data_IF_731108528095
#
_entry.id   IF_731108528095
#
_cell.length_a   1.000
_cell.length_b   1.000
_cell.length_c   1.000
_cell.angle_alpha   90.00
_cell.angle_beta   90.00
_cell.angle_gamma   90.00
#
_symmetry.space_group_name_H-M   'P 1'
#
loop_
_entity.id
_entity.type
_entity.pdbx_description
1 polymer ?
#
# COMPACT_ATOMS: atom_id res chain seq x y z
N UNK A 1 9.19 -16.68 19.96
CA UNK A 1 8.93 -15.46 19.98
C UNK A 1 9.15 -14.37 20.75
N UNK A 2 9.93 -14.68 21.90
CA UNK A 2 9.98 -13.64 22.87
C UNK A 2 10.78 -12.41 22.81
N UNK A 3 11.80 -12.04 22.26
CA UNK A 3 12.41 -10.80 21.39
C UNK A 3 11.33 -9.96 20.96
N UNK A 4 10.57 -10.28 19.54
CA UNK A 4 9.71 -9.54 18.61
C UNK A 4 9.20 -9.13 19.12
N UNK A 5 8.19 -9.75 20.43
CA UNK A 5 6.94 -8.95 21.81
C UNK A 5 8.08 -7.85 22.23
N UNK A 6 9.38 -7.95 22.47
CA UNK A 6 9.55 -6.33 23.72
C UNK A 6 9.52 -5.53 22.51
N UNK A 7 9.58 -5.61 21.58
CA UNK A 7 9.90 -4.40 20.54
C UNK A 7 8.65 -3.35 20.84
N UNK A 8 7.29 -3.71 21.19
CA UNK A 8 5.79 -3.12 21.06
C UNK A 8 5.38 -3.92 21.85
N UNK A 9 4.56 -3.46 23.14
CA UNK A 9 3.94 -3.93 24.02
C UNK A 9 1.77 -4.13 23.39
N UNK A 10 1.73 -3.29 22.47
CA UNK A 10 0.57 -2.82 22.00
C UNK A 10 0.07 -3.91 20.80
N UNK A 11 1.32 -4.59 20.38
CA UNK A 11 1.15 -5.92 19.33
C UNK A 11 1.30 -7.09 20.05
N UNK A 12 0.48 -7.79 19.81
CA UNK A 12 0.48 -9.04 20.23
C UNK A 12 0.60 -10.85 19.03
N UNK A 13 2.15 -10.76 20.10
CA UNK A 13 2.29 -12.46 19.02
C UNK A 13 2.09 -13.51 19.22
N UNK A 14 1.71 -14.64 18.55
CA UNK A 14 1.59 -15.44 18.28
C UNK A 14 2.41 -16.48 17.89
N UNK A 15 2.31 -17.46 18.11
CA UNK A 15 3.22 -19.07 17.13
C UNK A 15 2.80 -20.14 16.95
N UNK A 16 2.63 -20.74 15.96
CA UNK A 16 2.42 -22.72 16.43
C UNK A 16 3.84 -23.11 15.52
N UNK A 17 4.37 -24.33 16.10
CA UNK A 17 5.28 -25.14 16.18
C UNK A 17 4.90 -26.06 14.96
N UNK A 18 4.72 -25.81 13.59
CA UNK A 18 4.19 -26.82 12.90
C UNK A 18 5.19 -26.03 11.36
N UNK A 19 4.92 -26.97 10.61
CA UNK A 19 5.74 -26.66 9.09
C UNK A 19 4.24 -26.44 8.71
N UNK A 20 4.53 -25.09 7.25
CA UNK A 20 3.61 -24.71 6.39
C UNK A 20 3.38 -25.96 5.64
N UNK A 21 4.08 -27.09 5.62
CA UNK A 21 3.14 -28.30 4.98
C UNK A 21 2.03 -28.98 5.50
N UNK A 22 2.66 -29.21 7.00
CA UNK A 22 1.73 -29.87 8.11
C UNK A 22 -0.10 -28.79 8.04
N UNK A 23 0.53 -27.91 7.73
CA UNK A 23 -0.82 -26.87 8.01
C UNK A 23 -1.39 -27.14 6.90
N UNK A 24 -0.82 -26.94 5.60
CA UNK A 24 -1.43 -27.03 4.33
C UNK A 24 -2.17 -28.69 4.16
N UNK A 25 -1.80 -29.33 4.70
CA UNK A 25 -2.61 -30.86 4.61
C UNK A 25 -3.56 -31.05 5.88
N UNK A 26 -3.42 -30.51 6.79
CA UNK A 26 -4.30 -30.89 8.05
C UNK A 26 -5.58 -29.20 8.23
N UNK A 27 -5.08 -28.48 8.33
CA UNK A 27 -6.20 -27.20 8.24
C UNK A 27 -5.87 -25.93 7.42
N UNK A 28 -5.85 -25.94 6.10
CA UNK A 28 -5.53 -25.16 4.98
C UNK A 28 -6.56 -24.12 5.57
N UNK A 29 -7.30 -23.99 6.03
CA UNK A 29 -8.28 -22.35 6.36
C UNK A 29 -7.43 -21.75 7.08
N UNK A 30 -6.47 -22.44 7.87
CA UNK A 30 -5.78 -21.77 9.13
C UNK A 30 -5.24 -20.73 8.43
N UNK A 31 -4.71 -20.39 7.11
CA UNK A 31 -4.09 -19.10 6.98
C UNK A 31 -5.40 -18.19 6.65
N UNK A 32 -6.76 -18.25 6.52
CA UNK A 32 -7.85 -17.44 6.05
C UNK A 32 -7.96 -16.30 7.47
N UNK A 33 -7.46 -16.47 8.66
CA UNK A 33 -7.51 -15.99 9.56
C UNK A 33 -6.41 -14.35 9.78
N UNK A 34 -5.56 -14.28 8.59
CA UNK A 34 -5.01 -13.36 8.52
C UNK A 34 -5.06 -12.23 7.30
N UNK A 35 -4.86 -10.93 7.78
CA UNK A 35 -5.07 -9.88 6.66
C UNK A 35 -3.66 -10.01 5.51
N UNK A 36 -2.87 -10.54 6.13
CA UNK A 36 -1.80 -11.08 4.81
C UNK A 36 -0.82 -12.30 5.64
N UNK A 37 -0.74 -13.00 4.17
CA UNK A 37 0.74 -13.90 5.13
C UNK A 37 2.30 -13.50 4.27
N UNK A 38 3.30 -13.69 4.76
CA UNK A 38 4.38 -13.32 4.43
C UNK A 38 5.12 -14.55 4.89
N UNK A 39 5.60 -14.98 3.81
CA UNK A 39 6.13 -16.57 3.46
C UNK A 39 7.77 -16.56 3.16
N UNK A 40 8.80 -16.70 3.93
CA UNK A 40 10.12 -16.74 3.92
C UNK A 40 10.54 -17.92 3.43
N UNK A 41 11.72 -18.25 2.83
CA UNK A 41 12.86 -19.26 2.85
C UNK A 41 12.32 -20.43 2.27
N UNK A 42 10.94 -20.76 1.94
CA UNK A 42 10.43 -21.95 1.71
C UNK A 42 10.86 -22.36 0.50
N UNK A 43 10.97 -23.73 -0.20
CA UNK A 43 10.86 -24.66 -1.34
C UNK A 43 9.64 -24.15 -1.91
N UNK A 44 9.97 -24.27 -3.32
CA UNK A 44 8.75 -23.72 -4.73
C UNK A 44 8.04 -25.10 -4.38
N UNK A 45 8.05 -26.24 -4.11
CA UNK A 45 6.65 -27.39 -4.11
C UNK A 45 5.60 -26.59 -3.11
N UNK A 46 6.18 -26.04 -1.97
CA UNK A 46 5.54 -25.73 -0.58
C UNK A 46 4.96 -24.21 -1.17
N UNK A 47 5.37 -23.49 -2.07
CA UNK A 47 5.19 -22.02 -2.12
C UNK A 47 3.75 -21.71 -3.48
N UNK A 48 4.01 -23.02 -4.20
CA UNK A 48 2.82 -23.23 -5.57
C UNK A 48 1.49 -23.85 -4.45
N UNK A 49 1.96 -24.68 -3.91
CA UNK A 49 0.89 -25.24 -2.75
C UNK A 49 0.00 -23.99 -1.85
N UNK A 50 0.55 -23.24 -1.06
CA UNK A 50 0.52 -22.47 -0.26
C UNK A 50 -0.21 -21.37 -1.30
N UNK A 51 0.47 -20.78 -2.74
CA UNK A 51 -0.40 -19.66 -3.23
C UNK A 51 -1.66 -19.84 -3.55
N UNK A 52 -1.65 -21.21 -4.12
CA UNK A 52 -2.76 -22.14 -4.70
C UNK A 52 -3.83 -21.89 -3.52
N UNK A 53 -3.88 -22.21 -2.12
CA UNK A 53 -5.02 -21.89 -1.38
C UNK A 53 -5.52 -20.81 -1.19
N UNK A 54 -4.07 -20.01 -0.85
CA UNK A 54 -4.13 -18.32 -0.28
C UNK A 54 -4.97 -17.61 -1.71
N UNK A 55 -4.56 -18.18 -3.17
CA UNK A 55 -5.56 -17.18 -4.15
C UNK A 55 -6.78 -17.79 -3.46
N UNK A 56 -7.18 -18.97 -4.00
CA UNK A 56 -8.70 -19.50 -4.14
C UNK A 56 -9.51 -18.69 -2.87
N UNK A 57 -8.72 -18.62 -1.11
CA UNK A 57 -9.35 -17.82 -0.43
C UNK A 57 -9.20 -16.41 -0.25
N UNK A 58 -8.95 -15.98 -1.17
CA UNK A 58 -8.86 -14.34 -1.86
C UNK A 58 -7.84 -13.78 -0.36
N UNK A 59 -6.66 -14.44 -0.12
CA UNK A 59 -5.83 -13.99 0.89
C UNK A 59 -4.66 -13.19 0.08
N UNK A 60 -4.07 -12.06 0.18
CA UNK A 60 -3.17 -11.69 0.26
C UNK A 60 -1.64 -12.46 0.43
N UNK A 61 -0.81 -12.33 -0.19
CA UNK A 61 0.51 -13.10 -0.15
C UNK A 61 1.92 -12.22 -0.92
N UNK A 62 2.60 -12.14 0.49
CA UNK A 62 4.13 -11.39 0.01
C UNK A 62 4.88 -13.05 0.08
N UNK A 63 5.95 -13.21 -1.08
CA UNK A 63 7.01 -14.15 -0.93
C UNK A 63 8.31 -13.42 -1.02
N UNK A 64 9.12 -14.03 0.25
CA UNK A 64 10.52 -13.02 0.07
C UNK A 64 11.25 -14.23 0.44
N UNK A 65 12.62 -14.15 -0.50
CA UNK A 65 13.39 -14.88 -0.57
C UNK A 65 15.10 -14.09 -0.26
N UNK A 66 16.05 -14.87 0.48
CA UNK A 66 17.48 -14.13 0.44
C UNK A 66 18.06 -15.52 -0.12
N UNK A 67 18.97 -15.34 -0.90
CA UNK A 67 20.04 -16.18 -1.71
C UNK A 67 21.43 -15.77 -2.02
N UNK A 68 22.42 -15.53 -0.78
CA UNK A 68 23.54 -15.28 -1.33
C UNK A 68 23.40 -13.85 -1.11
N UNK A 69 23.68 -12.66 -2.32
CA UNK A 69 23.82 -11.49 -2.33
C UNK A 69 22.57 -10.74 -3.10
N UNK A 70 21.57 -11.90 -2.97
CA UNK A 70 20.24 -11.77 -3.86
C UNK A 70 18.72 -11.97 -3.02
N UNK A 71 18.47 -10.84 -3.23
CA UNK A 71 16.65 -10.55 -2.59
C UNK A 71 16.11 -10.55 -3.37
N UNK A 72 15.21 -11.33 -3.39
CA UNK A 72 13.70 -11.79 -4.34
C UNK A 72 12.67 -11.80 -3.57
N UNK A 73 12.13 -10.50 -3.73
CA UNK A 73 10.19 -10.57 -2.99
C UNK A 73 9.18 -10.75 -4.54
N UNK A 74 7.90 -11.27 -4.12
CA UNK A 74 6.54 -11.64 -5.07
C UNK A 74 5.57 -11.12 -4.58
N UNK A 75 4.80 -10.26 -4.80
CA UNK A 75 3.03 -10.17 -3.97
C UNK A 75 2.63 -10.76 -5.20
N UNK A 76 1.53 -11.32 -4.40
CA UNK A 76 0.21 -12.03 -5.05
C UNK A 76 -1.19 -11.30 -4.47
N UNK A 77 -1.75 -10.72 -5.00
CA UNK A 77 -3.14 -10.14 -5.17
C UNK A 77 -3.73 -9.91 -5.89
N UNK A 78 -5.21 -10.50 -5.79
CA UNK A 78 -6.06 -10.36 -7.26
C UNK A 78 -6.37 -9.27 -7.51
N UNK A 79 -6.95 -8.44 -6.98
CA UNK A 79 -7.11 -7.00 -7.01
C UNK A 79 -6.73 -6.05 -5.72
N UNK A 80 -5.85 -4.62 -6.48
CA UNK A 80 -5.59 -4.27 -4.42
C UNK A 80 -6.14 -2.49 -5.14
N UNK A 81 -7.16 -2.35 -5.14
CA UNK A 81 -7.46 -0.57 -5.52
C UNK A 81 -7.12 0.03 -4.77
N UNK A 82 -6.27 0.94 -4.80
CA UNK A 82 -6.11 2.49 -4.24
C UNK A 82 -6.33 3.83 -4.72
N UNK A 83 -7.38 4.55 -3.80
CA UNK A 83 -7.40 5.97 -4.04
C UNK A 83 -6.50 7.26 -3.57
N UNK A 84 -5.59 6.92 -2.43
CA UNK A 84 -4.71 7.65 -2.25
C UNK A 84 -3.17 7.09 -2.20
N UNK A 85 -2.77 7.62 -3.30
CA UNK A 85 -1.83 6.62 -4.32
C UNK A 85 -0.36 7.42 -4.11
N UNK A 86 -0.38 8.51 -3.08
CA UNK A 86 0.42 9.58 -2.97
C UNK A 86 1.01 9.70 -3.60
N UNK A 87 0.86 10.42 -4.53
CA UNK A 87 2.08 11.03 -6.32
C UNK A 87 3.00 11.12 -5.48
N UNK A 88 4.23 11.27 -5.57
CA UNK A 88 5.38 11.78 -5.45
C UNK A 88 5.62 13.74 -6.10
N UNK A 89 5.29 13.41 -7.23
CA UNK A 89 4.76 15.03 -8.02
C UNK A 89 3.34 15.37 -8.71
N UNK A 90 2.37 15.61 -8.51
CA UNK A 90 1.40 15.91 -9.53
C UNK A 90 1.13 17.34 -9.95
N UNK A 91 0.43 17.64 -11.47
CA UNK A 91 0.39 18.94 -11.93
C UNK A 91 -0.97 19.35 -10.87
N UNK A 92 -0.98 20.83 -10.76
CA UNK A 92 -2.19 21.41 -10.09
C UNK A 92 -3.21 21.64 -10.65
N UNK A 93 -3.96 21.56 -10.07
CA UNK A 93 -5.70 21.52 -10.75
C UNK A 93 -5.99 22.92 -10.70
N UNK A 94 -4.91 23.72 -11.25
CA UNK A 94 -5.43 25.33 -11.44
C UNK A 94 -6.57 25.65 -12.05
N UNK A 95 -7.30 24.93 -12.75
CA UNK A 95 -8.19 25.65 -13.88
C UNK A 95 -8.05 26.54 -14.69
N UNK A 96 -6.89 27.36 -14.96
CA UNK A 96 -6.39 28.48 -15.84
C UNK A 96 -7.47 27.88 -17.49
N UNK A 97 -6.89 27.05 -18.16
CA UNK A 97 -7.30 26.64 -19.28
C UNK A 97 -9.03 26.83 -19.31
N UNK A 98 -10.16 26.01 -17.98
CA UNK A 98 -10.92 25.98 -18.53
C UNK A 98 -11.73 26.61 -16.73
N UNK A 99 -11.73 27.85 -16.69
CA UNK A 99 -12.43 28.34 -15.41
C UNK A 99 -13.57 27.89 -15.68
N UNK A 100 -13.98 27.40 -13.77
CA UNK A 100 -15.39 27.66 -13.81
C UNK A 100 -15.85 28.94 -13.19
N UNK A 101 -17.35 28.65 -13.62
CA UNK A 101 -17.74 30.37 -13.35
C UNK A 101 -17.15 31.51 -12.04
N UNK A 102 -17.74 31.07 -10.67
CA UNK A 102 -17.09 31.52 -10.04
C UNK A 102 -15.21 32.24 -9.86
N UNK A 103 -14.61 30.81 -10.17
CA UNK A 103 -13.12 31.23 -10.68
C UNK A 103 -13.06 32.81 -11.35
N UNK A 104 -13.69 32.55 -12.50
CA UNK A 104 -13.66 33.55 -13.18
C UNK A 104 -14.75 35.17 -13.06
N UNK A 105 -15.34 34.99 -12.13
CA UNK A 105 -16.32 35.88 -11.63
C UNK A 105 -14.65 37.09 -10.37
N UNK A 106 -14.27 35.88 -9.68
CA UNK A 106 -13.31 36.14 -9.12
C UNK A 106 -11.93 36.71 -9.09
N UNK A 107 -11.58 36.39 -10.89
CA UNK A 107 -9.81 36.94 -11.42
C UNK A 107 -10.97 38.57 -12.28
N UNK A 108 -12.44 38.54 -12.59
CA UNK A 108 -12.66 39.62 -13.28
C UNK A 108 -13.11 41.17 -11.78
N UNK A 109 -12.97 40.69 -10.48
CA UNK A 109 -12.66 41.30 -9.05
C UNK A 109 -11.67 41.94 -9.07
N UNK A 110 -10.42 41.84 -10.08
CA UNK A 110 -9.36 42.44 -9.62
C UNK A 110 -9.15 43.03 -10.79
N UNK A 111 -8.51 44.27 -10.68
CA UNK A 111 -8.15 45.62 -11.86
C UNK A 111 -6.41 45.71 -11.69
N UNK A 112 -5.93 45.11 -12.64
CA UNK A 112 -4.20 45.17 -11.75
C UNK A 112 -3.72 46.71 -12.69
N UNK A 113 -4.20 47.20 -13.27
CA UNK A 113 -3.89 49.19 -13.49
C UNK A 113 -4.18 49.90 -12.77
N UNK A 114 -5.33 49.25 -11.67
CA UNK A 114 -5.53 50.75 -10.78
C UNK A 114 -5.15 50.00 -9.26
N UNK A 115 -4.55 49.52 -8.81
CA UNK A 115 -4.00 49.03 -7.97
C UNK A 115 -3.33 49.47 -6.72
N UNK A 116 -3.45 49.63 -5.23
CA UNK A 116 -2.03 50.15 -4.70
C UNK A 116 -1.06 49.31 -5.20
N UNK A 117 0.29 50.04 -5.08
CA UNK A 117 1.94 49.09 -4.99
C UNK A 117 1.80 48.52 -4.46
N UNK A 118 1.06 47.81 -2.68
CA UNK A 118 1.46 47.40 -2.17
C UNK A 118 0.58 45.87 -2.50
N UNK A 119 -1.00 46.69 -2.61
CA UNK A 119 -1.90 45.29 -3.15
C UNK A 119 -1.68 44.25 -4.66
N UNK A 120 -0.90 45.26 -5.58
CA UNK A 120 0.03 45.08 -6.61
C UNK A 120 0.82 43.79 -6.78
N UNK A 121 1.80 44.34 -5.75
CA UNK A 121 3.22 43.20 -4.63
C UNK A 121 2.42 42.17 -4.28
N UNK A 122 1.42 41.47 -3.44
CA UNK A 122 0.69 40.67 -3.22
C UNK A 122 -0.19 39.91 -3.81
N UNK A 123 -1.14 40.57 -4.58
CA UNK A 123 -2.14 39.58 -5.49
C UNK A 123 -1.19 38.46 -6.45
N UNK A 124 -1.69 37.09 -5.44
CA UNK A 124 -1.15 35.70 -6.56
C UNK A 124 -1.40 35.69 -8.26
#
# INVERSE_FOLDING_TARGET
>A
MEFLQELNSDVSGSFVEESPENLLDNDPSFFCRFTVVVATQLPESTLLRLADVLWNSQIPLLICRTYGLVGYMRIIIKEHPVIESHPDNALEDLRLDKPFPELREHFQSYDLDHMEKKDHSHTP
#
